data_IF_576498252074
#
_entry.id   IF_576498252074
#
_cell.length_a   1.000
_cell.length_b   1.000
_cell.length_c   1.000
_cell.angle_alpha   90.00
_cell.angle_beta   90.00
_cell.angle_gamma   90.00
#
_symmetry.space_group_name_H-M   'P 1'
#
loop_
_entity.id
_entity.type
_entity.pdbx_description
1 polymer ?
#
# COMPACT_ATOMS: atom_id res chain seq x y z
N UNK A 1 12.81 0.62 5.83
CA UNK A 1 12.76 0.89 7.28
C UNK A 1 11.37 1.85 7.15
N UNK A 2 10.44 1.29 6.45
CA UNK A 2 9.08 2.31 6.90
C UNK A 2 8.18 1.35 7.34
N UNK A 3 8.14 -0.44 8.22
CA UNK A 3 7.00 -0.69 8.53
C UNK A 3 6.71 0.29 10.19
N UNK A 4 5.66 -0.29 10.81
CA UNK A 4 5.03 0.37 11.88
C UNK A 4 4.61 -0.98 12.93
N UNK A 5 4.93 -1.94 11.96
CA UNK A 5 4.61 -3.43 12.97
C UNK A 5 6.24 -3.77 13.33
N UNK A 6 6.58 -4.91 13.82
CA UNK A 6 7.70 -5.23 14.24
C UNK A 6 7.75 -6.76 13.33
N UNK A 7 7.35 -6.48 12.05
CA UNK A 7 7.69 -7.33 11.13
C UNK A 7 9.46 -7.98 10.67
N UNK A 8 9.68 -6.87 10.85
CA UNK A 8 11.29 -7.21 10.61
C UNK A 8 11.74 -6.96 11.74
N UNK A 9 11.56 -7.38 13.09
CA UNK A 9 12.08 -6.79 14.37
C UNK A 9 12.38 -8.31 15.02
N UNK A 10 13.64 -8.59 15.64
CA UNK A 10 14.13 -9.58 16.16
C UNK A 10 15.09 -9.49 16.60
N UNK A 11 15.57 -10.37 18.10
CA UNK A 11 16.53 -10.47 18.27
C UNK A 11 17.75 -11.66 18.07
N UNK A 12 17.42 -12.06 16.79
CA UNK A 12 18.67 -12.84 16.06
C UNK A 12 19.28 -12.18 15.32
N UNK A 13 19.35 -12.81 13.70
CA UNK A 13 20.11 -12.44 13.04
C UNK A 13 19.32 -11.33 11.94
N UNK A 14 19.30 -9.99 11.91
CA UNK A 14 18.36 -9.30 10.44
C UNK A 14 19.31 -9.02 9.58
N UNK A 15 18.80 -10.03 8.74
CA UNK A 15 19.59 -9.95 7.10
C UNK A 15 19.54 -8.07 6.13
N UNK A 16 20.42 -7.73 5.73
CA UNK A 16 20.47 -6.68 5.03
C UNK A 16 20.83 -6.91 3.80
N UNK A 17 19.56 -5.86 2.66
CA UNK A 17 20.21 -6.09 1.25
C UNK A 17 21.02 -4.94 1.04
N UNK A 18 21.15 -3.83 1.76
CA UNK A 18 21.50 -2.54 1.60
C UNK A 18 23.19 -2.47 0.87
N UNK A 19 23.66 -3.65 0.79
CA UNK A 19 25.07 -3.83 0.31
C UNK A 19 25.23 -4.87 -0.77
N UNK A 20 24.05 -5.72 -1.38
CA UNK A 20 24.19 -6.15 -2.57
C UNK A 20 23.51 -5.02 -3.49
N UNK A 21 24.50 -5.73 -5.15
CA UNK A 21 24.85 -5.10 -5.94
C UNK A 21 23.51 -4.06 -6.96
N UNK A 22 23.65 -2.68 -7.17
CA UNK A 22 22.44 -2.40 -7.47
C UNK A 22 21.60 -2.30 -8.80
N UNK A 23 21.58 -3.76 -9.16
CA UNK A 23 21.22 -4.25 -10.52
C UNK A 23 19.76 -4.18 -10.91
N UNK A 24 19.67 -3.28 -11.88
CA UNK A 24 18.45 -2.75 -13.14
C UNK A 24 18.79 -3.17 -14.43
N UNK A 25 18.12 -4.12 -14.87
CA UNK A 25 18.41 -4.57 -16.31
C UNK A 25 16.81 -4.90 -16.98
N UNK A 26 16.76 -3.37 -17.88
CA UNK A 26 15.72 -3.34 -18.41
C UNK A 26 15.04 -4.45 -19.99
N UNK A 27 14.67 -5.28 -19.84
CA UNK A 27 13.86 -6.24 -21.33
C UNK A 27 13.15 -5.58 -22.14
N UNK A 28 13.21 -4.44 -23.05
CA UNK A 28 12.61 -3.94 -23.78
C UNK A 28 11.60 -5.14 -24.55
N UNK A 29 12.25 -6.19 -25.40
CA UNK A 29 11.34 -6.96 -25.64
C UNK A 29 10.50 -7.82 -24.99
N UNK A 30 10.66 -8.21 -23.83
CA UNK A 30 9.55 -8.70 -22.87
C UNK A 30 8.28 -7.79 -21.87
N UNK A 31 9.63 -6.54 -22.11
CA UNK A 31 8.74 -5.56 -21.13
C UNK A 31 8.90 -5.60 -20.10
N UNK A 32 10.03 -6.25 -18.99
CA UNK A 32 10.52 -6.40 -17.91
C UNK A 32 11.47 -6.24 -17.35
N UNK A 33 11.67 -5.69 -16.01
CA UNK A 33 13.01 -5.57 -15.54
C UNK A 33 13.31 -6.50 -14.30
N UNK A 34 14.18 -7.76 -14.74
CA UNK A 34 14.73 -7.73 -13.26
C UNK A 34 15.40 -6.80 -12.62
N UNK A 35 15.42 -6.92 -11.21
CA UNK A 35 15.72 -5.78 -10.68
C UNK A 35 16.61 -6.65 -8.91
N UNK A 36 17.55 -6.13 -8.39
CA UNK A 36 18.29 -6.28 -6.74
C UNK A 36 16.73 -5.70 -6.13
N UNK A 37 16.68 -6.85 -4.79
CA UNK A 37 15.18 -7.00 -4.17
C UNK A 37 15.90 -5.75 -3.40
N UNK A 38 17.02 -4.94 -2.90
CA UNK A 38 17.64 -4.35 -1.94
C UNK A 38 17.40 -2.99 -2.68
N UNK A 39 17.15 -2.56 -3.81
CA UNK A 39 16.65 -0.80 -4.42
C UNK A 39 15.56 -0.92 -3.37
N UNK A 40 15.71 0.60 -3.33
CA UNK A 40 14.33 1.33 -3.52
C UNK A 40 13.94 2.21 -4.57
N UNK A 41 12.27 2.14 -4.56
CA UNK A 41 11.43 2.55 -5.51
C UNK A 41 12.13 3.84 -5.90
N UNK A 42 12.44 4.93 -5.11
CA UNK A 42 12.99 6.34 -5.69
C UNK A 42 14.27 5.60 -6.39
N UNK A 43 15.24 4.72 -6.28
CA UNK A 43 16.55 4.44 -7.20
C UNK A 43 16.12 3.97 -8.24
N UNK A 44 15.11 2.70 -8.20
CA UNK A 44 14.30 1.83 -9.54
C UNK A 44 13.98 3.13 -10.42
N UNK A 45 12.97 4.04 -10.55
CA UNK A 45 11.94 4.60 -11.04
C UNK A 45 12.91 5.40 -12.20
N UNK A 46 13.72 6.47 -11.52
CA UNK A 46 14.76 6.89 -13.01
C UNK A 46 15.37 6.31 -13.54
N UNK A 47 15.56 4.92 -13.26
CA UNK A 47 16.20 4.15 -14.94
C UNK A 47 15.33 3.29 -15.29
N UNK A 48 14.01 2.99 -15.06
CA UNK A 48 12.48 2.54 -15.48
C UNK A 48 12.82 3.94 -16.79
N UNK A 49 12.15 4.53 -16.18
CA UNK A 49 12.02 6.36 -17.26
C UNK A 49 12.76 6.28 -18.19
N UNK A 50 14.09 6.52 -17.74
CA UNK A 50 14.90 6.91 -18.57
C UNK A 50 15.05 6.23 -19.84
N UNK A 51 14.63 4.75 -19.35
CA UNK A 51 14.49 3.65 -20.60
C UNK A 51 13.14 3.70 -21.11
N UNK A 52 12.46 4.66 -21.30
CA UNK A 52 11.05 4.54 -21.90
C UNK A 52 9.97 3.74 -21.09
N UNK A 53 10.03 3.23 -19.96
CA UNK A 53 9.67 2.27 -18.93
C UNK A 53 8.71 2.80 -17.97
N UNK A 54 7.98 2.40 -17.13
CA UNK A 54 6.87 2.40 -16.06
C UNK A 54 6.45 1.35 -15.11
N UNK A 55 6.38 1.53 -14.35
CA UNK A 55 4.97 0.89 -13.28
C UNK A 55 4.21 0.83 -13.11
N UNK A 56 3.10 0.20 -13.37
CA UNK A 56 1.34 0.62 -13.37
C UNK A 56 1.02 1.59 -12.02
N UNK A 57 2.07 1.29 -10.80
CA UNK A 57 1.55 2.26 -9.79
C UNK A 57 2.94 2.15 -8.72
N UNK A 58 2.11 3.50 -7.97
CA UNK A 58 3.01 3.80 -6.74
C UNK A 58 2.94 3.69 -5.63
N UNK A 59 4.01 3.12 -4.49
CA UNK A 59 3.38 3.61 -3.23
C UNK A 59 3.47 5.08 -2.81
N UNK A 60 2.66 5.81 -1.64
CA UNK A 60 3.16 7.10 -1.51
C UNK A 60 3.91 7.66 -1.30
N UNK A 61 5.06 6.73 -0.98
CA UNK A 61 6.64 7.33 -0.43
C UNK A 61 7.59 6.02 -1.42
N UNK A 62 8.38 7.18 -2.09
CA UNK A 62 9.50 6.69 -2.81
C UNK A 62 10.62 5.91 -2.36
N UNK A 63 11.27 5.84 -1.00
CA UNK A 63 12.14 5.89 0.01
C UNK A 63 11.59 4.30 0.26
N UNK A 64 10.97 3.51 0.49
CA UNK A 64 10.44 1.82 0.63
C UNK A 64 11.54 1.11 -0.88
N UNK A 65 11.74 -0.08 0.23
CA UNK A 65 12.02 -0.88 -0.66
C UNK A 65 11.56 -1.42 -1.58
N UNK A 66 11.97 -2.01 -2.51
CA UNK A 66 11.20 -2.91 -3.56
C UNK A 66 10.77 -3.99 -3.36
N UNK A 67 11.51 -4.71 -2.42
CA UNK A 67 10.94 -6.31 -1.74
C UNK A 67 10.14 -5.72 -0.96
N UNK A 68 10.47 -4.97 -0.20
CA UNK A 68 10.03 -4.95 1.35
C UNK A 68 8.28 -4.23 1.28
N UNK A 69 8.38 -3.58 -0.11
CA UNK A 69 6.79 -3.39 -0.57
C UNK A 69 6.44 -4.73 -1.14
N UNK A 70 6.57 -5.54 -1.78
CA UNK A 70 6.14 -6.34 -2.05
C UNK A 70 5.84 -7.65 -0.82
N UNK A 71 6.42 -8.03 -0.43
CA UNK A 71 6.64 -8.90 0.66
C UNK A 71 5.40 -8.60 1.10
N UNK A 72 5.21 -7.00 1.85
CA UNK A 72 4.40 -6.75 2.59
C UNK A 72 2.21 -6.64 2.22
N UNK A 73 2.22 -6.98 0.74
CA UNK A 73 1.38 -5.96 0.06
C UNK A 73 1.04 -4.95 -0.15
N UNK A 74 2.12 -3.77 -0.10
CA UNK A 74 2.27 -2.78 -0.06
C UNK A 74 1.21 -2.06 -1.31
N UNK A 75 0.91 -0.97 -1.36
CA UNK A 75 0.02 -0.28 -2.56
C UNK A 75 0.05 0.79 -2.66
N UNK A 76 -0.91 1.46 -3.99
CA UNK A 76 -0.43 2.86 -4.46
C UNK A 76 -2.15 3.01 -4.02
N UNK A 77 -2.88 3.58 -4.85
CA UNK A 77 -4.90 3.67 -5.21
C UNK A 77 -4.83 3.43 -6.79
N UNK A 78 -5.88 3.19 -6.52
CA UNK A 78 -6.66 3.12 -8.29
C UNK A 78 -7.33 1.67 -8.42
N UNK A 79 -8.88 1.64 -8.87
CA UNK A 79 -9.83 1.00 -9.08
C UNK A 79 -9.37 -0.39 -9.94
N UNK A 80 -8.43 0.20 -11.04
CA UNK A 80 -8.17 -1.08 -12.01
C UNK A 80 -6.74 -1.79 -11.77
N UNK A 81 -5.62 -1.45 -10.45
CA UNK A 81 -4.50 -1.45 -10.20
C UNK A 81 -4.47 -2.48 -8.97
N UNK A 82 -4.00 -3.51 -9.22
CA UNK A 82 -3.68 -4.02 -7.78
C UNK A 82 -2.21 -3.50 -6.91
N UNK A 83 -1.78 -4.17 -5.91
CA UNK A 83 -0.68 -4.18 -5.15
C UNK A 83 0.37 -3.84 -5.98
N UNK A 84 1.83 -3.56 -5.31
CA UNK A 84 2.65 -3.23 -5.56
C UNK A 84 3.29 -5.15 -6.10
N UNK A 85 2.38 -5.85 -5.46
CA UNK A 85 3.03 -7.38 -5.94
C UNK A 85 2.67 -7.62 -7.00
N UNK A 86 1.38 -7.38 -7.30
CA UNK A 86 0.68 -7.70 -9.09
C UNK A 86 1.54 -7.45 -9.75
N UNK A 87 2.70 -6.60 -9.54
CA UNK A 87 3.59 -6.31 -11.06
C UNK A 87 4.72 -7.95 -11.14
N UNK A 88 4.58 -8.01 -9.88
CA UNK A 88 6.16 -9.16 -9.94
C UNK A 88 5.70 -10.01 -10.96
N UNK A 89 6.53 -10.80 -11.59
CA UNK A 89 6.10 -11.47 -12.75
C UNK A 89 7.66 -12.95 -12.30
N UNK A 90 8.37 -12.64 -11.68
CA UNK A 90 9.58 -13.74 -10.52
C UNK A 90 9.93 -13.43 -9.49
N UNK A 91 10.41 -14.19 -9.05
CA UNK A 91 10.71 -13.90 -7.68
C UNK A 91 12.10 -15.12 -7.23
N UNK A 92 13.06 -14.72 -7.14
CA UNK A 92 14.62 -15.52 -6.83
C UNK A 92 14.54 -14.99 -5.23
N UNK A 93 14.86 -16.28 -4.69
CA UNK A 93 15.32 -16.02 -3.13
C UNK A 93 16.01 -17.20 -2.66
N UNK A 94 16.91 -16.85 -1.54
CA UNK A 94 17.92 -17.92 -0.63
C UNK A 94 17.12 -18.23 0.07
N UNK A 95 16.63 -19.70 0.31
CA UNK A 95 16.10 -20.48 1.20
C UNK A 95 16.97 -20.59 2.65
N UNK A 96 16.37 -21.41 3.81
CA UNK A 96 17.41 -21.44 4.76
C UNK A 96 18.35 -23.05 4.59
N UNK A 97 18.43 -23.44 4.23
CA UNK A 97 19.48 -24.24 3.53
C UNK A 97 20.49 -23.66 2.81
N UNK A 98 20.05 -22.63 2.05
CA UNK A 98 21.35 -21.35 1.52
C UNK A 98 20.89 -22.04 -0.41
N UNK A 99 19.51 -22.71 -0.29
CA UNK A 99 19.62 -23.05 -2.10
C UNK A 99 19.20 -21.76 -2.24
N UNK A 100 19.23 -21.31 -3.80
CA UNK A 100 18.16 -20.38 -4.73
C UNK A 100 17.30 -21.22 -5.17
N UNK A 101 16.13 -20.51 -4.87
CA UNK A 101 14.99 -20.89 -5.48
C UNK A 101 14.35 -19.59 -5.85
N UNK A 102 13.72 -20.13 -7.68
CA UNK A 102 13.66 -19.00 -8.32
C UNK A 102 11.65 -19.53 -9.08
N UNK A 103 11.05 -18.54 -9.01
CA UNK A 103 9.67 -18.90 -8.99
C UNK A 103 8.94 -18.06 -9.96
N UNK A 104 8.30 -18.77 -10.99
CA UNK A 104 7.58 -17.78 -12.23
C UNK A 104 6.31 -17.12 -11.69
N UNK A 105 5.44 -16.72 -12.50
CA UNK A 105 4.13 -16.42 -12.73
C UNK A 105 3.53 -17.76 -13.25
N UNK A 106 2.97 -17.87 -12.70
CA UNK A 106 1.63 -19.40 -13.01
C UNK A 106 2.53 -20.92 -12.83
N UNK A 107 3.77 -20.71 -12.07
CA UNK A 107 4.19 -21.85 -11.15
C UNK A 107 3.36 -22.22 -10.05
N UNK A 108 2.90 -23.05 -9.65
CA UNK A 108 1.92 -23.61 -8.56
C UNK A 108 2.16 -22.57 -6.79
N UNK A 109 3.41 -22.39 -6.78
CA UNK A 109 3.83 -21.38 -5.26
C UNK A 109 3.83 -20.33 -5.54
N UNK A 110 4.27 -19.84 -6.74
CA UNK A 110 4.16 -18.38 -7.27
C UNK A 110 3.45 -17.66 -5.93
N UNK A 111 2.32 -17.47 -6.32
CA UNK A 111 1.11 -17.07 -5.44
C UNK A 111 1.55 -16.80 -4.03
N UNK A 112 1.67 -17.93 -3.68
CA UNK A 112 2.54 -18.12 -2.63
C UNK A 112 3.55 -17.35 -1.99
N UNK A 113 4.28 -17.15 -2.66
CA UNK A 113 5.79 -16.71 -2.61
C UNK A 113 6.21 -14.91 -2.37
N UNK A 114 4.95 -13.95 -3.35
CA UNK A 114 5.01 -12.65 -3.93
C UNK A 114 4.90 -12.15 -2.75
N UNK A 115 4.08 -12.35 -1.89
CA UNK A 115 3.62 -11.92 -0.41
C UNK A 115 3.92 -12.57 0.55
N UNK A 116 5.31 -12.71 0.74
CA UNK A 116 5.81 -14.13 1.44
C UNK A 116 6.02 -13.58 3.08
N UNK A 117 5.77 -12.20 3.39
CA UNK A 117 6.37 -11.50 4.75
C UNK A 117 7.82 -11.73 5.38
N UNK A 118 9.04 -12.56 4.40
CA UNK A 118 9.97 -12.51 4.77
C UNK A 118 10.21 -14.16 5.42
N UNK A 119 8.99 -14.77 5.48
CA UNK A 119 8.84 -16.30 6.29
C UNK A 119 9.32 -17.14 5.28
N UNK A 120 9.54 -17.31 4.20
CA UNK A 120 9.91 -18.19 2.91
C UNK A 120 11.75 -18.66 2.88
N UNK A 121 12.43 -17.36 3.05
CA UNK A 121 13.65 -16.61 2.32
C UNK A 121 13.91 -15.45 2.55
N UNK A 122 15.37 -15.35 1.77
CA UNK A 122 15.62 -14.00 1.71
C UNK A 122 15.70 -13.90 0.45
N UNK A 123 14.45 -12.99 -0.28
CA UNK A 123 14.41 -12.28 -1.94
C UNK A 123 15.56 -11.27 -2.23
N UNK A 124 16.48 -11.77 -3.08
CA UNK A 124 17.15 -11.54 -3.99
C UNK A 124 17.20 -10.57 -4.90
N UNK A 125 16.24 -11.16 -5.75
CA UNK A 125 15.94 -10.41 -6.85
C UNK A 125 14.17 -10.85 -7.47
N UNK A 126 13.78 -9.70 -7.94
CA UNK A 126 12.35 -9.35 -8.57
C UNK A 126 12.43 -8.99 -10.12
N UNK A 127 11.72 -9.63 -10.53
CA UNK A 127 11.21 -9.65 -12.48
C UNK A 127 10.31 -8.74 -12.30
N UNK A 128 10.25 -7.45 -12.34
CA UNK A 128 9.00 -6.83 -12.39
C UNK A 128 8.15 -6.40 -13.88
N UNK A 129 6.68 -6.53 -13.78
CA UNK A 129 6.00 -6.27 -15.10
C UNK A 129 6.35 -4.67 -15.74
N UNK A 130 6.48 -4.25 -16.83
CA UNK A 130 6.70 -2.79 -17.25
C UNK A 130 5.34 -2.90 -18.36
N UNK A 131 5.39 -1.02 -18.45
CA UNK A 131 4.69 -0.57 -19.18
C UNK A 131 5.36 0.68 -20.14
N UNK A 132 4.54 1.04 -21.38
CA UNK A 132 5.07 1.86 -21.73
C UNK A 132 5.29 3.55 -20.79
N UNK A 133 6.14 4.66 -20.50
CA UNK A 133 6.57 5.31 -19.53
C UNK A 133 4.98 6.16 -19.81
N UNK A 134 4.81 6.99 -19.19
CA UNK A 134 3.60 8.01 -19.49
C UNK A 134 3.61 9.49 -18.47
N UNK A 135 2.83 10.17 -19.00
CA UNK A 135 2.82 11.54 -18.12
C UNK A 135 1.36 11.54 -17.46
N UNK A 136 1.35 11.63 -16.11
CA UNK A 136 0.16 11.95 -15.38
C UNK A 136 0.20 13.17 -14.82
N UNK A 137 -0.97 13.85 -14.34
CA UNK A 137 -1.06 14.82 -13.66
C UNK A 137 -2.31 14.84 -12.57
N UNK A 138 -1.71 15.48 -11.29
CA UNK A 138 -2.90 15.36 -10.39
C UNK A 138 -3.29 16.95 -9.90
N UNK A 139 -4.83 16.71 -9.50
CA UNK A 139 -5.46 17.53 -9.35
C UNK A 139 -6.20 17.47 -8.00
N UNK A 140 -6.16 18.62 -6.98
CA UNK A 140 -6.59 18.09 -5.75
C UNK A 140 -8.83 19.01 -5.76
N UNK A 141 -9.04 18.65 -5.02
CA UNK A 141 -10.71 18.96 -4.50
C UNK A 141 -11.05 19.31 -3.32
N UNK A 142 -11.38 20.33 -3.00
CA UNK A 142 -11.54 20.36 -0.92
C UNK A 142 -13.06 20.30 -0.85
N UNK A 143 -13.08 19.76 -0.27
CA UNK A 143 -14.87 19.72 1.17
C UNK A 143 -15.85 19.18 0.27
N UNK A 144 -15.52 17.91 -0.33
CA UNK A 144 -16.59 17.03 -0.37
C UNK A 144 -17.29 16.02 0.77
N UNK A 145 -18.64 15.76 0.30
CA UNK A 145 -19.18 15.43 1.13
C UNK A 145 -19.35 13.83 0.86
N UNK A 146 -19.21 12.95 2.49
CA UNK A 146 -19.85 11.82 2.60
C UNK A 146 -20.50 11.11 1.87
N UNK A 147 -21.71 11.42 2.17
CA UNK A 147 -22.91 10.85 1.67
C UNK A 147 -23.07 10.88 0.52
N UNK A 148 -22.72 11.77 -0.59
CA UNK A 148 -22.77 12.34 -1.94
C UNK A 148 -21.62 11.43 -2.47
N UNK A 149 -20.44 11.22 -1.77
CA UNK A 149 -19.80 10.50 -2.23
C UNK A 149 -19.59 9.27 -2.02
N UNK A 150 -20.51 8.54 -1.12
CA UNK A 150 -20.93 6.99 -1.06
C UNK A 150 -21.42 6.72 -1.85
N UNK A 151 -22.89 7.37 -2.15
CA UNK A 151 -24.00 7.38 -3.52
C UNK A 151 -23.51 7.20 -4.71
N UNK A 152 -22.08 7.92 -4.86
CA UNK A 152 -21.26 7.80 -6.13
C UNK A 152 -19.93 6.98 -5.73
N UNK A 153 -19.59 6.62 -5.08
CA UNK A 153 -18.69 5.69 -4.69
C UNK A 153 -17.65 5.62 -5.76
N UNK A 154 -18.05 5.00 -7.02
CA UNK A 154 -17.58 4.09 -7.95
C UNK A 154 -16.87 5.58 -9.20
N UNK A 155 -17.96 6.24 -9.05
CA UNK A 155 -17.76 7.28 -10.22
C UNK A 155 -16.74 8.31 -9.34
N UNK A 156 -16.46 8.25 -8.36
CA UNK A 156 -15.77 9.37 -8.04
C UNK A 156 -14.16 8.41 -7.59
N UNK A 157 -14.44 7.80 -7.61
CA UNK A 157 -12.96 6.79 -7.57
C UNK A 157 -12.56 6.55 -8.50
N UNK A 158 -13.34 6.04 -9.86
CA UNK A 158 -12.95 6.06 -11.20
C UNK A 158 -12.80 7.45 -11.91
N UNK A 159 -12.59 8.45 -10.69
CA UNK A 159 -12.31 9.82 -11.97
C UNK A 159 -10.89 10.13 -11.96
N UNK A 160 -9.93 9.44 -12.24
CA UNK A 160 -8.60 9.17 -12.44
C UNK A 160 -8.05 7.52 -12.77
N UNK A 161 -6.53 7.49 -12.53
CA UNK A 161 -5.87 6.56 -12.42
C UNK A 161 -6.03 6.15 -10.67
N UNK A 162 -5.72 7.01 -10.30
CA UNK A 162 -5.35 6.90 -8.81
C UNK A 162 -6.23 8.17 -8.31
N UNK A 163 -7.27 7.71 -7.13
CA UNK A 163 -7.39 8.70 -6.71
C UNK A 163 -7.86 8.22 -4.93
N UNK A 164 -7.64 9.31 -4.20
CA UNK A 164 -7.33 9.02 -2.85
C UNK A 164 -8.06 9.93 -1.96
N UNK A 165 -8.91 9.77 -0.96
CA UNK A 165 -10.48 10.60 -0.51
C UNK A 165 -9.21 10.93 1.16
N UNK A 166 -8.92 12.09 1.43
CA UNK A 166 -8.17 12.30 2.89
C UNK A 166 -9.21 12.69 3.71
N UNK A 167 -9.43 12.31 4.95
CA UNK A 167 -10.39 13.15 6.25
C UNK A 167 -9.66 13.34 7.61
N UNK A 168 -9.60 14.02 8.43
CA UNK A 168 -9.58 14.19 9.69
C UNK A 168 -10.40 13.95 10.87
N UNK A 169 -11.27 13.51 10.22
CA UNK A 169 -12.51 13.23 10.58
C UNK A 169 -13.06 13.95 12.23
N UNK A 170 -12.10 15.47 11.80
CA UNK A 170 -13.01 16.42 12.84
C UNK A 170 -14.53 16.61 12.22
N UNK A 171 -14.82 16.47 10.94
CA UNK A 171 -16.30 16.87 10.34
C UNK A 171 -16.19 15.44 9.97
N UNK A 172 -17.12 14.82 10.48
CA UNK A 172 -17.34 13.24 10.31
C UNK A 172 -18.86 13.56 8.64
N UNK A 173 -19.25 14.47 8.46
CA UNK A 173 -19.78 14.54 7.44
C UNK A 173 -19.23 14.62 6.25
N UNK A 174 -17.33 15.28 6.30
CA UNK A 174 -16.88 15.88 5.34
C UNK A 174 -15.57 15.28 5.05
N UNK A 175 -15.30 14.91 3.61
CA UNK A 175 -13.74 14.54 3.24
C UNK A 175 -13.34 16.13 3.06
N UNK A 176 -12.29 16.03 3.34
CA UNK A 176 -11.04 17.38 3.69
C UNK A 176 -10.59 17.34 2.25
N UNK A 177 -9.91 16.35 1.35
CA UNK A 177 -9.49 16.47 0.37
C UNK A 177 -9.74 15.09 -0.74
N UNK A 178 -10.09 15.87 -2.04
CA UNK A 178 -9.89 14.55 -2.91
C UNK A 178 -8.60 14.61 -3.70
N UNK A 179 -7.91 13.67 -4.11
CA UNK A 179 -6.90 13.80 -5.05
C UNK A 179 -7.01 12.86 -5.75
N UNK A 180 -7.03 13.59 -7.59
CA UNK A 180 -7.76 12.92 -8.34
C UNK A 180 -6.05 12.79 -9.69
N UNK A 181 -5.74 11.42 -9.86
CA UNK A 181 -4.31 11.38 -10.81
C UNK A 181 -4.56 11.18 -11.65
N UNK A 182 -4.24 11.48 -12.94
CA UNK A 182 -5.24 11.01 -14.25
C UNK A 182 -4.05 11.59 -15.22
N UNK A 183 -3.73 10.21 -15.93
CA UNK A 183 -3.52 10.72 -17.04
C UNK A 183 -4.04 11.49 -18.16
N UNK A 184 -3.31 12.49 -19.15
CA UNK A 184 -3.81 13.20 -19.90
C UNK A 184 -5.00 12.58 -21.40
N UNK A 185 -6.18 13.33 -20.58
CA UNK A 185 -7.50 12.74 -20.97
C UNK A 185 -8.48 11.50 -20.95
N UNK A 186 -8.02 11.16 -19.67
CA UNK A 186 -8.48 10.57 -18.10
C UNK A 186 -9.18 11.00 -17.37
N UNK A 187 -8.91 12.18 -16.72
CA UNK A 187 -9.11 12.82 -15.32
C UNK A 187 -11.09 13.21 -15.87
N UNK A 188 -12.10 12.70 -15.25
CA UNK A 188 -13.63 13.00 -15.04
C UNK A 188 -13.49 13.56 -13.49
N UNK A 189 -13.75 14.50 -13.27
CA UNK A 189 -14.04 15.31 -11.99
C UNK A 189 -15.50 15.89 -11.80
N UNK A 190 -16.62 15.44 -12.71
CA UNK A 190 -17.85 15.46 -12.26
C UNK A 190 -18.48 15.25 -11.24
N UNK A 191 -17.89 13.68 -10.68
CA UNK A 191 -18.94 13.22 -9.88
C UNK A 191 -18.13 13.65 -8.35
N UNK A 192 -16.81 13.98 -8.22
CA UNK A 192 -16.36 14.63 -7.19
C UNK A 192 -16.45 16.19 -7.31
N UNK A 193 -17.31 17.02 -8.40
CA UNK A 193 -17.91 18.40 -8.21
C UNK A 193 -19.36 18.42 -7.80
N UNK A 194 -20.08 16.96 -8.31
CA UNK A 194 -21.41 17.21 -7.91
C UNK A 194 -21.57 16.51 -6.46
N UNK A 195 -20.25 15.93 -5.90
CA UNK A 195 -20.22 15.06 -4.44
C UNK A 195 -19.64 16.54 -3.64
N UNK A 196 -19.81 17.99 -3.69
CA UNK A 196 -19.54 18.86 -3.26
C UNK A 196 -17.98 19.58 -3.39
N UNK A 197 -17.35 18.98 -3.77
CA UNK A 197 -15.70 19.04 -4.27
C UNK A 197 -15.55 20.58 -5.33
N UNK A 198 -14.84 20.78 -4.49
CA UNK A 198 -13.77 22.13 -5.22
C UNK A 198 -12.48 22.53 -5.60
N UNK A 199 -12.09 22.28 -6.79
CA UNK A 199 -10.67 22.58 -7.09
C UNK A 199 -10.27 23.45 -6.04
N UNK A 200 -8.80 23.34 -5.69
CA UNK A 200 -8.34 23.86 -4.50
C UNK A 200 -7.28 24.68 -5.05
N UNK A 201 -7.01 26.06 -4.75
CA UNK A 201 -7.10 27.11 -5.39
C UNK A 201 -5.32 27.38 -5.19
N UNK A 202 -4.89 26.19 -4.84
CA UNK A 202 -2.98 26.07 -4.99
C UNK A 202 -2.51 24.29 -4.19
N UNK A 203 -1.67 24.05 -4.04
CA UNK A 203 -1.63 23.15 -3.42
C UNK A 203 -1.39 22.78 -2.02
N UNK A 204 -1.77 21.30 -1.89
CA UNK A 204 -2.55 20.90 -0.33
C UNK A 204 -1.12 19.79 -0.19
N UNK A 205 -1.13 19.46 1.32
CA UNK A 205 -0.95 18.66 2.12
C UNK A 205 -1.83 17.42 2.55
N UNK A 206 -1.73 16.66 2.72
CA UNK A 206 -2.69 15.24 3.42
C UNK A 206 -3.22 15.94 4.37
N UNK A 207 -2.13 16.35 5.57
CA UNK A 207 -2.12 16.63 6.94
C UNK A 207 -2.59 18.41 6.67
N UNK A 208 -3.63 18.88 7.46
CA UNK A 208 -3.78 20.18 7.32
C UNK A 208 -3.00 20.99 8.70
N UNK A 209 -2.56 21.85 7.65
CA UNK A 209 -1.66 22.98 8.30
C UNK A 209 -0.01 22.75 8.23
N UNK A 210 0.27 21.89 7.69
CA UNK A 210 1.54 21.58 7.12
C UNK A 210 1.97 22.10 5.79
N UNK A 211 3.36 22.41 5.64
CA UNK A 211 3.53 23.15 4.06
C UNK A 211 3.06 22.15 2.77
N UNK A 212 2.64 22.58 1.68
CA UNK A 212 2.77 21.50 0.54
C UNK A 212 3.93 20.96 0.23
N UNK A 213 5.26 21.59 0.29
CA UNK A 213 6.69 21.34 -0.45
C UNK A 213 7.03 19.73 -0.30
N UNK A 214 7.00 19.14 0.49
CA UNK A 214 7.30 17.78 0.44
C UNK A 214 6.48 16.91 -0.92
N UNK A 215 5.12 17.69 -0.87
CA UNK A 215 4.13 16.68 -1.78
C UNK A 215 4.41 16.88 -3.29
N UNK A 216 4.59 15.84 -4.41
CA UNK A 216 4.48 15.89 -5.81
C UNK A 216 3.71 16.72 -6.20
N UNK A 217 3.89 17.63 -7.50
CA UNK A 217 3.30 19.04 -8.28
C UNK A 217 1.77 18.27 -8.44
N UNK A 218 0.84 19.24 -8.09
CA UNK A 218 -0.34 19.77 -8.43
C UNK A 218 -1.10 20.20 -8.86
N UNK A 219 -2.26 20.98 -9.28
CA UNK A 219 -2.96 22.06 -10.26
C UNK A 219 -2.57 21.15 -11.52
N UNK A 220 -2.98 19.82 -11.76
CA UNK A 220 -3.55 19.49 -13.39
C UNK A 220 -2.16 19.54 -14.19
N UNK A 221 -0.86 19.76 -13.92
CA UNK A 221 0.34 20.29 -14.81
C UNK A 221 0.96 18.44 -14.59
N UNK A 222 0.94 17.95 -16.30
CA UNK A 222 1.34 16.73 -16.29
C UNK A 222 2.82 16.62 -15.90
N UNK A 223 3.26 15.24 -16.00
CA UNK A 223 4.86 15.07 -15.74
C UNK A 223 5.30 13.59 -15.62
N UNK A 224 6.58 13.30 -15.87
CA UNK A 224 6.34 12.01 -15.88
C UNK A 224 5.76 11.16 -14.02
N UNK A 225 5.56 10.09 -14.71
CA UNK A 225 4.55 9.21 -14.02
C UNK A 225 5.36 8.80 -12.40
N UNK A 226 6.58 8.61 -12.34
CA UNK A 226 7.17 8.28 -11.09
C UNK A 226 7.23 9.77 -10.30
N UNK A 227 7.09 10.88 -10.62
CA UNK A 227 7.07 12.49 -10.32
C UNK A 227 5.97 13.04 -9.87
N UNK A 228 4.64 12.25 -10.04
CA UNK A 228 3.29 12.76 -9.68
C UNK A 228 2.70 11.59 -8.69
N UNK A 229 2.48 9.71 -9.45
CA UNK A 229 1.80 8.96 -8.57
C UNK A 229 2.68 8.95 -7.00
N UNK A 230 3.04 9.61 -7.06
CA UNK A 230 3.59 9.03 -5.31
C UNK A 230 3.25 10.50 -4.67
N UNK A 231 2.75 10.74 -3.51
CA UNK A 231 1.98 11.82 -2.74
C UNK A 231 3.98 12.53 -2.41
N UNK A 232 4.46 12.30 -1.73
CA UNK A 232 5.71 12.92 -1.36
C UNK A 232 7.43 12.48 -2.22
N UNK A 233 7.93 13.55 -2.54
CA UNK A 233 8.96 13.51 -3.54
C UNK A 233 10.28 12.89 -2.97
N UNK A 234 10.99 11.94 -3.39
CA UNK A 234 12.28 11.67 -3.04
C UNK A 234 12.91 12.38 -1.67
N UNK A 235 13.30 13.57 -2.34
CA UNK A 235 14.31 14.71 -1.92
C UNK A 235 13.71 15.52 -0.33
N UNK A 236 12.97 14.71 0.16
CA UNK A 236 11.69 15.20 1.21
C UNK A 236 11.72 13.93 2.23
N UNK A 237 12.13 14.20 3.42
CA UNK A 237 12.25 13.02 4.66
C UNK A 237 10.32 12.88 4.97
N UNK A 238 9.95 11.85 4.50
CA UNK A 238 8.20 11.80 4.42
C UNK A 238 7.84 11.94 5.97
N UNK A 239 8.33 11.75 6.86
CA UNK A 239 7.40 12.17 8.71
C UNK A 239 8.15 12.48 8.84
N UNK A 240 7.95 13.64 10.38
CA UNK A 240 8.57 13.19 11.46
C UNK A 240 9.42 12.35 12.60
N UNK A 241 8.99 11.49 12.17
CA UNK A 241 9.75 9.66 12.28
C UNK A 241 9.02 9.71 14.09
N UNK A 242 8.65 9.96 14.15
CA UNK A 242 7.56 9.64 15.18
C UNK A 242 6.09 9.15 15.23
N UNK A 243 5.32 9.48 14.12
CA UNK A 243 3.80 8.96 14.20
C UNK A 243 3.88 7.43 13.87
N UNK A 244 2.66 6.82 14.18
CA UNK A 244 2.16 5.88 13.96
C UNK A 244 1.12 5.52 12.93
N UNK A 245 1.17 4.12 12.17
CA UNK A 245 0.30 4.19 10.98
C UNK A 245 -0.36 2.62 11.33
N UNK A 246 -1.70 2.69 10.72
CA UNK A 246 -2.75 1.25 11.03
C UNK A 246 -2.90 1.36 9.58
N UNK A 247 -3.78 0.26 8.88
CA UNK A 247 -4.60 0.13 7.76
C UNK A 247 -5.19 -0.73 7.42
N UNK A 248 -6.31 -1.07 6.90
CA UNK A 248 -7.14 -2.30 7.34
C UNK A 248 -7.75 -1.76 5.49
N UNK A 249 -7.51 -2.99 4.75
CA UNK A 249 -8.50 -3.41 3.87
C UNK A 249 -9.47 -4.20 3.78
N UNK A 250 -10.70 -3.50 3.36
CA UNK A 250 -11.91 -4.25 3.62
C UNK A 250 -12.52 -4.56 1.80
N UNK A 251 -13.59 -5.03 2.27
CA UNK A 251 -14.16 -5.86 0.99
C UNK A 251 -14.63 -4.01 -0.21
N UNK A 252 -14.45 -4.37 -0.87
CA UNK A 252 -15.38 -3.28 -1.67
C UNK A 252 -16.62 -2.96 -0.96
N UNK A 253 -17.30 -3.63 -1.46
CA UNK A 253 -18.91 -3.82 -1.02
C UNK A 253 -19.46 -3.22 0.38
N UNK A 254 -18.36 -3.67 0.98
CA UNK A 254 -18.21 -3.29 2.42
C UNK A 254 -18.16 -1.68 3.21
N UNK A 255 -17.96 -0.81 1.56
CA UNK A 255 -17.28 0.53 1.92
C UNK A 255 -18.12 1.51 3.07
N UNK A 256 -19.55 1.44 2.40
CA UNK A 256 -20.70 1.98 3.25
C UNK A 256 -20.67 1.90 4.56
N UNK A 257 -20.45 0.38 4.86
CA UNK A 257 -21.08 0.08 6.23
C UNK A 257 -19.52 0.36 7.18
N UNK A 258 -18.47 0.44 6.35
CA UNK A 258 -16.93 0.59 7.26
C UNK A 258 -17.01 2.04 7.02
N UNK A 259 -16.70 2.81 6.76
CA UNK A 259 -17.26 4.21 6.57
C UNK A 259 -18.21 4.75 7.83
N UNK A 260 -19.43 4.53 7.91
CA UNK A 260 -20.28 4.63 8.87
C UNK A 260 -19.48 4.48 10.32
N UNK A 261 -19.28 3.21 10.90
CA UNK A 261 -18.73 2.69 11.30
C UNK A 261 -17.54 3.57 11.44
N UNK A 262 -16.90 4.31 11.20
CA UNK A 262 -15.59 5.31 11.04
C UNK A 262 -16.29 6.80 11.76
N UNK A 263 -16.99 7.00 10.71
CA UNK A 263 -18.04 8.28 11.47
C UNK A 263 -18.60 8.01 13.01
N UNK A 264 -19.40 7.00 13.31
CA UNK A 264 -19.47 6.35 14.73
C UNK A 264 -18.16 7.02 15.53
N UNK A 265 -17.51 6.64 15.21
CA UNK A 265 -15.86 6.26 15.71
C UNK A 265 -15.66 8.07 15.68
N UNK A 266 -15.64 8.61 15.58
CA UNK A 266 -15.11 10.27 14.83
C UNK A 266 -14.96 10.72 16.07
N UNK A 267 -15.44 11.28 16.96
CA UNK A 267 -15.09 11.64 17.90
C UNK A 267 -13.70 10.99 19.07
N UNK A 268 -13.56 9.83 18.87
CA UNK A 268 -12.02 9.19 19.11
C UNK A 268 -11.12 9.02 18.35
N UNK A 269 -11.44 9.03 17.28
CA UNK A 269 -10.58 8.84 16.25
C UNK A 269 -9.56 10.35 16.20
N UNK A 270 -10.90 11.17 16.14
CA UNK A 270 -10.39 12.72 15.33
C UNK A 270 -9.02 13.05 16.56
N UNK A 271 -8.73 13.44 17.80
CA UNK A 271 -7.93 13.75 18.60
C UNK A 271 -6.53 13.01 18.52
N UNK A 272 -6.67 11.69 18.42
CA UNK A 272 -5.21 10.71 18.02
C UNK A 272 -4.70 11.12 16.35
N UNK A 273 -5.58 11.75 15.84
CA UNK A 273 -5.62 11.73 14.21
C UNK A 273 -4.59 12.48 13.27
N UNK A 274 -3.76 12.40 12.69
CA UNK A 274 -3.07 13.17 11.63
C UNK A 274 -4.27 13.45 10.40
N UNK A 275 -4.50 12.39 9.68
CA UNK A 275 -5.03 12.37 8.54
C UNK A 275 -5.49 10.48 8.43
N UNK A 276 -6.50 10.34 8.27
CA UNK A 276 -7.13 9.15 7.35
C UNK A 276 -7.51 9.31 5.77
N UNK A 277 -6.98 8.55 5.15
CA UNK A 277 -6.71 8.25 3.58
C UNK A 277 -7.61 6.76 3.12
N UNK A 278 -8.38 7.11 2.63
CA UNK A 278 -9.21 6.10 1.44
C UNK A 278 -8.76 5.72 -0.18
N UNK A 279 -8.55 4.79 0.12
CA UNK A 279 -8.01 4.73 -1.11
C UNK A 279 -8.73 3.05 -1.68
N UNK A 280 -8.23 2.70 -2.81
CA UNK A 280 -8.85 1.48 -3.95
C UNK A 280 -7.93 0.82 -4.42
N UNK A 281 -8.11 -0.74 -4.71
CA UNK A 281 -7.16 -1.80 -4.70
C UNK A 281 -8.01 -2.71 -6.10
N UNK A 282 -7.15 -2.84 -6.98
CA UNK A 282 -8.12 -4.30 -7.96
C UNK A 282 -7.95 -5.41 -6.98
N UNK A 283 -8.51 -6.51 -7.07
CA UNK A 283 -8.03 -7.71 -7.11
C UNK A 283 -7.06 -8.45 -7.19
N UNK A 284 -6.31 -9.33 -6.71
CA UNK A 284 -5.51 -10.49 -6.62
C UNK A 284 -5.50 -11.87 -6.63
N UNK A 285 -4.37 -12.67 -6.79
CA UNK A 285 -4.97 -14.22 -6.52
C UNK A 285 -3.30 -14.54 -5.63
N UNK A 286 -2.72 -13.48 -4.97
CA UNK A 286 -1.88 -13.60 -4.28
C UNK A 286 -2.11 -13.95 -2.85
N UNK A 287 -1.91 -15.17 -2.13
CA UNK A 287 -2.53 -15.70 -0.92
C UNK A 287 -2.31 -15.05 0.35
N UNK A 288 -1.81 -14.28 0.54
CA UNK A 288 -1.47 -13.35 2.08
C UNK A 288 -1.66 -12.05 1.36
N UNK A 289 -1.84 -11.84 -0.03
CA UNK A 289 -2.48 -10.48 0.04
C UNK A 289 -3.54 -9.83 0.41
N UNK A 290 -4.14 -8.96 1.45
CA UNK A 290 -4.93 -7.89 1.38
C UNK A 290 -6.41 -8.13 0.68
N UNK A 291 -5.84 -8.01 -0.63
CA UNK A 291 -6.77 -7.91 -1.78
C UNK A 291 -7.56 -9.17 -2.33
N UNK A 292 -6.66 -10.41 -1.90
CA UNK A 292 -6.96 -11.70 -2.35
C UNK A 292 -8.20 -11.80 -2.64
N UNK A 293 -8.51 -12.48 -4.08
CA UNK A 293 -10.12 -12.65 -4.29
C UNK A 293 -11.30 -11.78 -4.58
N UNK A 294 -11.06 -10.00 -4.33
CA UNK A 294 -12.20 -9.16 -4.06
C UNK A 294 -11.04 -8.28 -4.63
N UNK A 295 -11.88 -7.00 -5.23
CA UNK A 295 -11.72 -5.40 -5.08
C UNK A 295 -11.86 -5.26 -3.71
N UNK A 296 -11.25 -3.99 -3.32
CA UNK A 296 -10.78 -3.47 -2.44
C UNK A 296 -10.79 -2.17 -1.66
N UNK A 297 -10.75 -1.99 -0.63
CA UNK A 297 -11.08 0.17 -0.04
C UNK A 297 -10.14 -0.56 1.03
N UNK A 298 -8.81 0.41 0.92
CA UNK A 298 -7.70 0.59 1.85
C UNK A 298 -8.28 2.05 2.79
N UNK A 299 -8.42 1.67 4.33
CA UNK A 299 -8.60 2.48 5.23
C UNK A 299 -7.38 2.70 5.83
N UNK A 300 -6.72 3.89 5.29
CA UNK A 300 -5.37 4.32 6.27
C UNK A 300 -5.28 5.47 7.33
N UNK A 301 -4.60 4.85 8.42
CA UNK A 301 -4.81 6.07 9.36
C UNK A 301 -3.28 6.16 9.50
N UNK A 302 -2.57 7.69 9.70
CA UNK A 302 -1.61 8.37 10.02
C UNK A 302 -1.67 8.99 11.59
N UNK A 303 -1.40 8.40 12.66
CA UNK A 303 -1.31 8.70 14.02
C UNK A 303 -0.60 10.16 14.59
N UNK A 304 -1.19 10.40 15.70
CA UNK A 304 -0.08 11.26 15.70
C UNK A 304 0.58 10.31 17.44
N UNK A 305 1.58 11.02 17.61
CA UNK A 305 2.55 9.96 18.10
C UNK A 305 2.02 9.57 19.99
N UNK A 306 0.92 9.51 20.42
CA UNK A 306 0.31 8.94 21.26
C UNK A 306 0.15 7.39 21.39
N UNK A 307 1.13 6.79 21.55
CA UNK A 307 0.72 5.02 21.34
C UNK A 307 -0.20 4.99 22.47
N UNK A 308 -0.39 4.84 23.42
CA UNK A 308 -0.97 4.19 24.29
C UNK A 308 -2.31 4.57 23.76
N UNK A 309 -2.66 5.83 23.66
CA UNK A 309 -3.89 6.72 22.55
C UNK A 309 -4.61 5.57 21.90
N UNK A 310 -3.52 5.56 20.61
CA UNK A 310 -3.55 4.47 19.70
C UNK A 310 -3.50 2.99 20.02
N UNK A 311 -2.86 2.39 20.61
CA UNK A 311 -3.33 1.24 21.09
C UNK A 311 -4.46 0.91 21.93
N UNK A 312 -4.90 1.93 22.57
CA UNK A 312 -6.62 1.68 22.96
C UNK A 312 -7.60 1.58 22.42
N UNK A 313 -7.39 2.31 21.00
CA UNK A 313 -7.90 2.76 20.23
C UNK A 313 -8.57 1.64 19.15
N UNK A 314 -7.14 1.37 18.75
CA UNK A 314 -7.36 0.07 17.31
C UNK A 314 -8.11 -1.08 17.97
N UNK A 315 -8.27 -1.86 18.95
CA UNK A 315 -9.30 -2.96 19.43
C UNK A 315 -10.99 -2.59 18.87
N UNK A 316 -11.38 -1.31 19.02
CA UNK A 316 -12.64 -0.57 18.82
C UNK A 316 -12.94 -0.37 17.40
N UNK A 317 -11.94 0.08 16.88
CA UNK A 317 -11.73 -0.20 15.25
C UNK A 317 -12.15 -0.64 14.80
N UNK A 318 -11.12 -2.14 15.00
CA UNK A 318 -11.39 -3.34 14.50
C UNK A 318 -12.44 -4.16 14.78
N UNK A 319 -12.96 -4.07 15.57
CA UNK A 319 -14.00 -4.99 16.29
C UNK A 319 -15.52 -3.86 15.42
N UNK A 320 -15.17 -2.61 15.00
CA UNK A 320 -16.58 -1.95 14.58
C UNK A 320 -16.48 -2.31 12.70
N UNK A 321 -15.13 -2.26 12.51
CA UNK A 321 -15.06 -2.68 10.72
C UNK A 321 -15.60 -3.77 9.94
N UNK A 322 -16.41 -3.85 9.14
CA UNK A 322 -16.69 -5.57 9.01
C UNK A 322 -15.78 -6.68 8.90
N UNK A 323 -16.04 -8.02 8.75
CA UNK A 323 -14.90 -8.90 8.96
C UNK A 323 -14.61 -9.48 7.85
N UNK A 324 -14.75 -8.75 6.60
CA UNK A 324 -14.08 -8.58 5.72
C UNK A 324 -12.19 -7.83 6.06
N UNK A 325 -12.51 -6.92 6.93
CA UNK A 325 -11.40 -6.15 6.94
C UNK A 325 -10.08 -6.81 7.45
N UNK A 326 -8.92 -6.61 6.61
CA UNK A 326 -7.67 -7.47 6.99
C UNK A 326 -6.43 -6.37 6.77
N UNK A 327 -5.92 -6.34 8.09
CA UNK A 327 -4.64 -5.40 8.33
C UNK A 327 -3.59 -5.45 7.01
N UNK A 328 -2.96 -4.60 6.77
CA UNK A 328 -1.60 -4.35 6.44
C UNK A 328 -0.86 -5.13 7.37
N UNK A 329 0.12 -5.52 6.33
CA UNK A 329 1.12 -6.28 7.38
C UNK A 329 2.09 -5.57 7.82
N UNK A 330 2.81 -4.87 7.11
CA UNK A 330 3.60 -3.59 7.47
C UNK A 330 3.03 -2.63 8.71
N UNK A 331 2.13 -2.11 8.86
CA UNK A 331 1.29 -1.50 9.71
C UNK A 331 0.62 -1.96 11.36
N UNK A 332 0.73 -1.12 12.27
CA UNK A 332 0.21 -1.95 13.74
C UNK A 332 -1.46 -2.33 13.12
N UNK A 333 -2.10 -3.30 13.98
CA UNK A 333 -3.20 -3.55 14.16
C UNK A 333 -2.72 -4.34 15.66
N UNK A 334 -4.10 -4.28 16.23
CA UNK A 334 -3.98 -5.95 17.57
C UNK A 334 -5.16 -6.80 17.26
N UNK A 335 -5.55 -7.29 16.19
CA UNK A 335 -5.72 -8.87 15.71
C UNK A 335 -5.14 -9.69 16.14
N UNK A 336 -6.14 -10.70 17.00
CA UNK A 336 -5.27 -11.98 17.22
C UNK A 336 -4.91 -13.18 15.87
N UNK A 337 -4.62 -14.24 16.02
CA UNK A 337 -4.00 -15.07 14.38
C UNK A 337 -4.85 -15.74 14.40
N UNK A 338 -6.03 -16.42 15.25
CA UNK A 338 -7.59 -16.85 14.83
C UNK A 338 -8.08 -16.05 13.93
N UNK A 339 -8.14 -14.73 14.31
CA UNK A 339 -8.80 -13.97 13.58
C UNK A 339 -8.44 -13.26 11.78
N UNK A 340 -6.98 -13.33 12.54
CA UNK A 340 -6.23 -13.33 10.72
C UNK A 340 -6.35 -13.93 9.92
N UNK A 341 -6.24 -15.37 10.16
CA UNK A 341 -5.85 -16.87 10.25
C UNK A 341 -7.70 -16.88 9.14
N UNK A 342 -8.76 -16.58 10.36
CA UNK A 342 -10.47 -16.56 9.42
C UNK A 342 -10.50 -15.96 7.64
N UNK A 343 -9.54 -14.71 7.97
CA UNK A 343 -9.58 -13.86 6.92
C UNK A 343 -8.94 -14.02 5.61
N UNK A 344 -8.00 -14.91 5.50
CA UNK A 344 -7.00 -15.35 4.53
C UNK A 344 -7.59 -16.92 3.78
N UNK A 345 -8.03 -16.85 2.54
CA UNK A 345 -8.76 -18.26 2.62
C UNK A 345 -7.58 -19.54 2.36
N UNK A 346 -6.11 -18.83 1.99
CA UNK A 346 -5.09 -19.54 1.50
C UNK A 346 -4.30 -19.52 2.32
N UNK A 347 -4.50 -19.32 3.45
CA UNK A 347 -3.42 -19.24 4.85
C UNK A 347 -2.58 -20.92 5.47
N UNK A 348 -3.90 -21.87 5.26
CA UNK A 348 -3.16 -23.01 5.21
C UNK A 348 -2.07 -23.82 4.41
N UNK A 349 -2.37 -23.15 2.97
CA UNK A 349 -1.48 -23.25 1.62
C UNK A 349 0.00 -22.91 2.01
N UNK A 350 -0.51 -21.31 2.65
CA UNK A 350 0.80 -20.53 2.74
C UNK A 350 1.41 -21.09 3.93
N UNK A 351 1.15 -21.78 4.83
CA UNK A 351 2.10 -21.82 6.29
C UNK A 351 2.41 -23.51 5.84
N UNK A 352 2.02 -24.66 5.22
CA UNK A 352 2.31 -25.71 4.31
C UNK A 352 3.57 -25.04 3.48
N UNK A 353 3.88 -24.26 2.62
CA UNK A 353 4.97 -24.12 1.46
C UNK A 353 6.01 -23.30 2.66
N UNK A 354 5.43 -22.74 3.39
CA UNK A 354 6.30 -22.18 4.78
C UNK A 354 7.29 -22.92 5.03
N UNK A 355 6.21 -24.71 5.76
CA UNK A 355 7.22 -25.17 6.56
C UNK A 355 7.82 -26.31 5.53
N UNK A 356 7.66 -26.11 4.34
CA UNK A 356 8.41 -26.86 2.97
C UNK A 356 9.81 -25.81 3.18
N UNK A 357 9.70 -24.38 2.96
CA UNK A 357 10.54 -23.36 2.40
C UNK A 357 11.98 -23.43 3.41
N UNK A 358 11.46 -23.48 4.45
CA UNK A 358 12.02 -23.12 5.91
C UNK A 358 11.82 -24.37 6.76
N UNK A 359 12.20 -25.56 7.13
CA UNK A 359 11.66 -26.65 7.71
C UNK A 359 11.99 -26.29 9.15
N UNK A 360 13.69 -25.27 9.52
CA UNK A 360 14.16 -25.31 11.08
C UNK A 360 13.28 -23.82 11.19
N UNK A 361 12.51 -23.36 10.89
CA UNK A 361 12.33 -22.05 11.39
C UNK A 361 13.27 -21.01 11.96
N UNK A 362 13.69 -20.75 10.84
CA UNK A 362 15.17 -19.75 10.61
C UNK A 362 14.42 -18.26 10.22
N UNK A 363 13.58 -18.45 9.43
CA UNK A 363 12.82 -16.85 8.72
C UNK A 363 11.77 -16.74 9.84
N UNK A 364 12.03 -16.92 10.92
CA UNK A 364 11.36 -16.51 12.02
C UNK A 364 11.05 -15.68 13.16
N UNK A 365 10.46 -14.87 13.53
CA UNK A 365 10.05 -14.03 15.02
C UNK A 365 9.08 -13.77 15.63
N UNK A 366 8.83 -13.11 16.63
CA UNK A 366 7.51 -12.79 17.60
C UNK A 366 6.34 -12.12 16.47
N UNK A 367 6.52 -11.50 15.45
CA UNK A 367 5.38 -11.27 14.91
C UNK A 367 5.12 -12.31 14.15
N UNK A 368 5.57 -13.10 13.60
CA UNK A 368 5.36 -14.26 12.74
C UNK A 368 4.68 -15.63 13.77
N UNK A 369 5.67 -15.28 15.07
CA UNK A 369 5.17 -16.33 15.97
C UNK A 369 3.44 -15.98 16.43
N UNK A 370 3.01 -14.87 16.86
CA UNK A 370 1.70 -14.51 17.01
C UNK A 370 1.06 -14.30 16.30
N UNK A 371 1.54 -14.25 14.90
CA UNK A 371 0.83 -14.72 14.21
C UNK A 371 0.48 -16.24 13.91
N UNK A 372 0.73 -17.19 14.84
CA UNK A 372 0.84 -18.74 14.50
C UNK A 372 1.42 -19.04 12.46
N UNK A 373 2.22 -18.29 12.22
CA UNK A 373 3.53 -18.39 11.19
C UNK A 373 4.60 -18.86 11.43
N UNK A 374 5.18 -19.38 13.06
CA UNK A 374 6.46 -19.89 13.11
C UNK A 374 6.81 -21.28 12.95
#
# INVERSE_FOLDING_TARGET
>A
RHSFSPIADTDGTLVSLARMPHEIEVDTDAVTAPVSAGLRHGDLVPALDAAGFALANLASLPHISVAGAVQTGTHGSGDRIGSLATQVLGVEMVTADGEVVSLRRGDPEFDGAVVGLGALGVVTHLTLELEPAYEIAQTVYDGARWDDVLAGFDAITGAGDSVSLFTTWQDADTIDQVWVKARPGRANADAVLAAGGREADGPRHPVPGVGPEPCTVQGGVPGPWHSRLPHFRLEFTPSAGAELQSEYLIDRRDVLAAIEALRALAPAIAPLLYVCEVREMAADDLWLSPAFGRETVGLHFTWRPDVAGVEGLLPRIEDALPESARPHWGKVFTMDADRIRSRYPRWDEFAALRARMDPRGRFTNDYLSRLGLA
#
